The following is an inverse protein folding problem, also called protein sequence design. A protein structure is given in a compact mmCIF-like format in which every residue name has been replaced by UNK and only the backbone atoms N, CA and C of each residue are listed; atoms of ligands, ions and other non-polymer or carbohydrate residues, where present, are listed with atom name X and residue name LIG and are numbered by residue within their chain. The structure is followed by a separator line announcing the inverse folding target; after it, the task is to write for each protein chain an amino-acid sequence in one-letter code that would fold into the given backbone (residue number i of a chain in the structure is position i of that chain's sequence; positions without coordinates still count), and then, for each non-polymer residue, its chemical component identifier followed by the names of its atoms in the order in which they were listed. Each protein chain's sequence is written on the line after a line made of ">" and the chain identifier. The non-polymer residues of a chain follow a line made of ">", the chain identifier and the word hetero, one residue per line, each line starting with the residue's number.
data_IF_696865739200
#
_entry.id   IF_696865739200
#
_cell.length_a   1.000
_cell.length_b   1.000
_cell.length_c   1.000
_cell.angle_alpha   90.00
_cell.angle_beta   90.00
_cell.angle_gamma   90.00
#
_symmetry.space_group_name_H-M   'P 1'
#
loop_
_entity.id
_entity.type
_entity.pdbx_description
1 polymer ?
#
# COMPACT_ATOMS: atom_id res chain seq x y z
N UNK A 1 56.23 -1.48 18.75
CA UNK A 1 54.87 -0.73 19.31
C UNK A 1 54.11 -1.17 17.97
N UNK A 2 53.64 -2.02 17.77
CA UNK A 2 52.47 -2.43 16.76
C UNK A 2 51.46 -2.68 16.74
N UNK A 3 50.06 -1.77 16.61
CA UNK A 3 48.75 -2.09 16.95
C UNK A 3 48.01 -3.27 15.89
N UNK A 4 47.38 -4.15 16.80
CA UNK A 4 46.92 -5.40 15.80
C UNK A 4 45.52 -5.55 15.87
N UNK A 5 44.23 -4.55 15.11
CA UNK A 5 42.94 -5.24 14.88
C UNK A 5 42.33 -4.04 14.53
N UNK A 6 41.94 -4.48 12.79
CA UNK A 6 41.11 -3.55 12.22
C UNK A 6 41.07 -4.78 11.12
N UNK A 7 40.02 -6.15 11.35
CA UNK A 7 39.50 -6.94 10.10
C UNK A 7 38.63 -6.27 8.93
N UNK A 8 39.34 -6.52 7.91
CA UNK A 8 38.66 -6.89 6.77
C UNK A 8 37.44 -5.97 6.35
N UNK A 9 37.58 -4.88 5.58
CA UNK A 9 36.62 -4.31 4.81
C UNK A 9 36.13 -5.09 4.16
N UNK A 10 34.99 -5.69 4.38
CA UNK A 10 34.16 -6.99 3.85
C UNK A 10 32.99 -5.61 2.64
N UNK A 11 33.80 -5.39 1.54
CA UNK A 11 32.71 -5.00 0.23
C UNK A 11 31.72 -5.70 0.07
N UNK A 12 30.39 -5.85 0.32
CA UNK A 12 29.30 -6.03 0.38
C UNK A 12 29.42 -6.50 -1.60
N UNK A 13 29.63 -7.59 -1.74
CA UNK A 13 29.31 -7.65 -3.33
C UNK A 13 28.46 -6.97 -3.80
N UNK A 14 29.01 -6.20 -4.79
CA UNK A 14 28.50 -5.11 -5.57
C UNK A 14 27.12 -5.58 -6.73
N UNK A 15 26.51 -6.27 -5.82
CA UNK A 15 24.97 -7.01 -6.35
C UNK A 15 24.18 -5.86 -6.43
N UNK A 16 23.54 -5.42 -7.75
CA UNK A 16 22.16 -4.53 -7.93
C UNK A 16 21.19 -5.40 -6.70
N UNK A 17 20.64 -3.70 -6.21
CA UNK A 17 19.54 -3.53 -5.46
C UNK A 17 18.52 -4.98 -5.31
N UNK A 18 18.60 -6.14 -5.13
CA UNK A 18 17.58 -7.20 -5.01
C UNK A 18 16.20 -6.69 -4.74
N UNK A 19 15.36 -6.58 -5.44
CA UNK A 19 14.12 -6.40 -5.33
C UNK A 19 12.71 -6.51 -6.13
N UNK A 20 11.48 -6.82 -6.26
CA UNK A 20 10.61 -6.75 -7.00
C UNK A 20 10.35 -5.19 -7.85
N UNK A 21 10.76 -5.70 -9.44
CA UNK A 21 10.84 -4.31 -10.40
C UNK A 21 9.91 -3.05 -9.92
N UNK A 22 11.02 -1.92 -10.39
CA UNK A 22 10.97 -0.80 -10.33
C UNK A 22 10.76 -0.53 -8.72
N UNK A 23 10.97 -1.27 -7.27
CA UNK A 23 10.72 -1.03 -6.16
C UNK A 23 9.26 -1.40 -5.76
N UNK A 24 8.45 -1.67 -6.59
CA UNK A 24 7.08 -2.01 -6.53
C UNK A 24 6.76 -3.32 -5.63
N UNK A 25 5.47 -3.15 -4.79
CA UNK A 25 5.07 -4.36 -4.19
C UNK A 25 3.61 -4.39 -4.65
N UNK A 26 3.45 -5.56 -4.61
CA UNK A 26 2.11 -6.48 -5.92
C UNK A 26 1.46 -6.94 -4.65
N UNK A 27 -0.02 -7.34 -4.83
CA UNK A 27 -0.97 -8.19 -3.79
C UNK A 27 -2.15 -8.37 -4.38
N UNK A 28 -2.43 -9.50 -4.50
CA UNK A 28 -4.08 -9.77 -5.04
C UNK A 28 -5.04 -9.77 -4.06
N UNK A 29 -5.58 -8.32 -3.87
CA UNK A 29 -6.79 -8.65 -3.30
C UNK A 29 -8.66 -8.76 -3.80
N UNK A 30 -9.24 -9.33 -2.41
CA UNK A 30 -10.49 -9.83 -3.03
C UNK A 30 -11.35 -8.46 -2.12
N UNK A 31 -11.72 -7.60 -2.64
CA UNK A 31 -12.29 -6.54 -2.16
C UNK A 31 -13.78 -6.92 -1.40
N UNK A 32 -13.71 -6.30 -0.23
CA UNK A 32 -14.61 -6.81 0.69
C UNK A 32 -15.93 -6.58 -0.10
N UNK A 33 -16.75 -8.05 -0.26
CA UNK A 33 -18.11 -7.97 -0.34
C UNK A 33 -19.50 -7.47 0.98
N UNK A 34 -18.64 -6.78 2.28
CA UNK A 34 -19.06 -6.72 3.40
C UNK A 34 -20.19 -5.60 3.44
N UNK A 35 -21.63 -5.01 3.36
CA UNK A 35 -22.25 -4.01 3.71
C UNK A 35 -21.78 -2.98 4.30
N UNK A 36 -21.78 -1.57 3.71
CA UNK A 36 -21.76 -0.39 5.09
C UNK A 36 -23.04 0.62 5.14
N UNK A 37 -23.01 0.99 6.09
CA UNK A 37 -24.10 2.14 6.03
C UNK A 37 -24.70 2.88 4.70
N UNK A 38 -24.02 2.80 3.84
CA UNK A 38 -24.79 3.73 2.46
C UNK A 38 -25.41 2.33 1.74
N UNK A 39 -25.64 1.23 2.06
CA UNK A 39 -25.44 -0.16 1.18
C UNK A 39 -25.08 -0.55 0.62
N UNK A 40 -24.00 0.60 0.38
CA UNK A 40 -23.21 -0.21 -0.45
C UNK A 40 -22.10 -1.44 -0.02
N UNK A 41 -21.33 -2.54 -0.72
CA UNK A 41 -20.35 -3.30 -0.24
C UNK A 41 -18.77 -2.94 -0.33
N UNK A 42 -17.92 -2.92 0.30
CA UNK A 42 -16.62 -2.33 -0.03
C UNK A 42 -15.42 -2.07 1.04
N UNK A 43 -14.93 -1.41 0.45
CA UNK A 43 -13.37 -1.28 1.31
C UNK A 43 -13.54 -0.25 2.06
N UNK A 44 -12.52 0.17 2.95
CA UNK A 44 -11.92 1.30 3.75
C UNK A 44 -11.90 2.52 2.84
N UNK A 45 -12.14 3.54 2.73
CA UNK A 45 -11.67 4.91 1.89
C UNK A 45 -10.90 5.43 2.62
N UNK A 46 -9.61 5.37 1.94
CA UNK A 46 -8.48 6.35 2.35
C UNK A 46 -7.35 6.77 1.33
N UNK A 47 -6.35 7.79 1.33
CA UNK A 47 -5.22 8.35 0.47
C UNK A 47 -3.96 7.33 0.95
N UNK A 48 -3.43 7.92 -0.22
CA UNK A 48 -1.94 7.20 0.42
C UNK A 48 -0.96 8.60 -0.35
N UNK A 49 0.25 8.88 1.09
CA UNK A 49 0.48 10.13 1.25
C UNK A 49 2.15 10.34 0.28
N UNK A 50 2.71 9.21 0.25
CA UNK A 50 3.69 9.23 -0.56
C UNK A 50 4.33 8.26 -1.79
N UNK A 51 3.32 6.92 -1.70
CA UNK A 51 3.23 6.08 -2.78
C UNK A 51 1.83 6.54 -4.09
N UNK A 52 1.86 5.81 -5.00
CA UNK A 52 1.33 5.66 -6.09
C UNK A 52 0.43 4.29 -5.80
N UNK A 53 -0.37 4.31 -6.18
CA UNK A 53 -1.43 2.71 -6.08
C UNK A 53 -2.13 2.56 -7.66
N UNK A 54 -1.92 1.21 -8.21
CA UNK A 54 -2.18 0.87 -9.25
C UNK A 54 -3.25 0.01 -9.07
N UNK A 55 -4.35 -0.53 -9.94
CA UNK A 55 -5.41 -1.93 -9.81
C UNK A 55 -5.13 -2.33 -11.21
N UNK A 56 -5.25 -3.66 -11.19
CA UNK A 56 -5.67 -4.28 -12.80
C UNK A 56 -6.52 -5.49 -12.19
N UNK A 57 -7.78 -5.16 -12.32
CA UNK A 57 -8.99 -6.03 -11.98
C UNK A 57 -8.51 -7.20 -12.97
N UNK A 58 -8.90 -8.49 -12.19
CA UNK A 58 -8.21 -9.61 -12.81
C UNK A 58 -10.05 -10.38 -12.80
N UNK A 59 -11.24 -10.19 -12.13
CA UNK A 59 -12.80 -10.59 -12.23
C UNK A 59 -13.47 -9.81 -11.45
N UNK A 60 -14.79 -9.81 -11.72
CA UNK A 60 -16.45 -9.50 -10.84
C UNK A 60 -16.00 -8.04 -11.67
N UNK A 61 -16.94 -7.66 -10.84
CA UNK A 61 -17.79 -5.83 -10.92
C UNK A 61 -17.88 -4.96 -10.40
N UNK A 62 -17.28 -3.81 -10.15
CA UNK A 62 -17.28 -2.74 -9.15
C UNK A 62 -17.16 -1.26 -9.64
N UNK A 63 -17.07 -0.54 -8.93
CA UNK A 63 -16.93 0.90 -8.99
C UNK A 63 -15.42 1.35 -8.21
N UNK A 64 -14.50 2.11 -8.40
CA UNK A 64 -13.94 2.40 -7.80
C UNK A 64 -14.28 4.41 -7.59
N UNK A 65 -14.08 4.94 -6.77
CA UNK A 65 -14.35 5.87 -6.07
C UNK A 65 -13.90 6.93 -5.52
N UNK A 66 -13.25 7.94 -6.16
CA UNK A 66 -12.01 8.83 -6.00
C UNK A 66 -12.56 10.40 -5.65
N UNK A 67 -12.08 10.95 -4.68
CA UNK A 67 -11.85 12.59 -4.38
C UNK A 67 -10.23 12.82 -5.14
N UNK A 68 -10.33 13.86 -5.88
CA UNK A 68 -8.86 14.36 -5.86
C UNK A 68 -9.51 15.78 -6.21
N UNK A 69 -7.95 16.36 -6.31
CA UNK A 69 -8.32 18.22 -6.86
C UNK A 69 -9.52 18.22 -7.93
N UNK A 70 -9.15 17.41 -8.99
CA UNK A 70 -10.52 17.21 -10.28
C UNK A 70 -11.85 16.86 -9.68
N UNK A 71 -12.56 16.62 -8.31
CA UNK A 71 -13.47 16.42 -7.70
C UNK A 71 -13.98 14.79 -7.50
N UNK A 72 -14.87 14.95 -7.42
CA UNK A 72 -15.80 13.14 -6.90
C UNK A 72 -15.43 12.26 -8.32
N UNK A 73 -14.88 11.81 -8.65
CA UNK A 73 -15.46 10.53 -9.60
C UNK A 73 -15.48 9.34 -9.41
N UNK A 74 -16.41 8.09 -10.32
CA UNK A 74 -16.79 6.85 -10.29
C UNK A 74 -16.32 6.27 -11.48
N UNK A 75 -15.18 5.18 -11.31
CA UNK A 75 -14.70 4.75 -12.97
C UNK A 75 -15.21 2.92 -12.68
N UNK A 76 -15.87 2.71 -13.77
CA UNK A 76 -16.24 1.29 -13.49
C UNK A 76 -15.02 0.29 -13.36
N UNK A 77 -15.50 -0.56 -12.72
CA UNK A 77 -13.99 -2.02 -12.90
C UNK A 77 -14.32 -3.11 -13.16
N UNK A 78 -14.56 -3.58 -14.62
CA UNK A 78 -14.53 -4.99 -14.93
C UNK A 78 -13.00 -5.46 -15.11
N UNK A 79 -13.10 -7.36 -15.45
CA UNK A 79 -11.68 -7.18 -15.79
C UNK A 79 -11.16 -7.13 -17.15
N UNK A 80 -10.12 -6.84 -16.65
CA UNK A 80 -8.98 -6.17 -17.60
C UNK A 80 -8.88 -4.35 -17.94
N UNK A 81 -9.53 -3.66 -16.42
CA UNK A 81 -9.66 -2.69 -16.72
C UNK A 81 -8.05 -2.47 -15.46
N UNK A 82 -7.37 -1.31 -16.24
CA UNK A 82 -6.23 -1.27 -15.90
C UNK A 82 -5.81 0.46 -15.27
N UNK A 83 -5.57 0.76 -14.11
CA UNK A 83 -6.05 2.35 -13.29
C UNK A 83 -4.52 2.51 -12.69
N UNK A 84 -4.19 3.87 -12.08
CA UNK A 84 -3.17 4.33 -11.18
C UNK A 84 -3.30 5.45 -10.72
N UNK A 85 -3.34 5.85 -9.73
CA UNK A 85 -3.43 7.22 -9.19
C UNK A 85 -2.30 7.47 -8.30
N UNK A 86 -2.30 8.94 -7.82
CA UNK A 86 -0.38 9.64 -7.16
C UNK A 86 -1.32 9.87 -5.59
N UNK A 87 -0.26 9.85 -4.57
CA UNK A 87 -0.51 10.62 -3.53
C UNK A 87 -1.76 11.57 -3.24
N UNK A 88 -2.30 11.33 -2.40
CA UNK A 88 -3.42 12.46 -1.89
C UNK A 88 -4.46 12.24 -2.92
N UNK A 89 -4.88 11.07 -3.62
CA UNK A 89 -6.37 11.19 -4.07
C UNK A 89 -7.02 9.73 -3.14
N UNK A 90 -7.82 10.37 -2.13
CA UNK A 90 -8.81 9.53 -1.86
C UNK A 90 -9.52 8.54 -2.55
N UNK A 91 -9.55 7.57 -2.03
CA UNK A 91 -9.76 6.13 -3.12
C UNK A 91 -10.82 4.78 -2.30
N UNK A 92 -11.50 4.58 -2.97
CA UNK A 92 -12.64 3.60 -2.23
C UNK A 92 -13.04 2.09 -3.43
N UNK A 93 -12.99 1.46 -3.17
CA UNK A 93 -13.56 0.18 -3.94
C UNK A 93 -14.57 -0.56 -3.57
N UNK A 94 -16.01 -0.37 -4.65
CA UNK A 94 -17.03 -0.49 -4.44
C UNK A 94 -17.36 -2.05 -4.99
N UNK A 95 -17.96 -3.11 -4.38
CA UNK A 95 -18.13 -4.08 -4.50
C UNK A 95 -19.19 -4.67 -5.12
N UNK A 96 -19.48 -4.53 -6.48
CA UNK A 96 -21.03 -4.75 -7.18
C UNK A 96 -21.65 -5.92 -7.09
N UNK A 97 -20.56 -6.91 -7.69
CA UNK A 97 -20.62 -8.24 -7.62
C UNK A 97 -20.72 -9.42 -6.87
N UNK A 98 -19.91 -8.93 -5.55
CA UNK A 98 -19.58 -9.78 -4.40
C UNK A 98 -18.43 -10.45 -4.78
N UNK A 99 -17.91 -10.25 -6.13
CA UNK A 99 -16.32 -11.21 -6.22
C UNK A 99 -15.34 -10.59 -7.15
N UNK A 100 -15.20 -9.06 -6.91
CA UNK A 100 -14.27 -8.61 -7.69
C UNK A 100 -13.33 -8.60 -6.92
N UNK A 101 -11.75 -9.37 -7.66
CA UNK A 101 -10.37 -9.47 -7.26
C UNK A 101 -10.14 -8.60 -8.22
N UNK A 102 -8.86 -7.71 -7.71
CA UNK A 102 -7.51 -7.09 -8.40
C UNK A 102 -6.14 -7.57 -8.10
N UNK A 103 -5.02 -7.10 -8.88
CA UNK A 103 -3.75 -6.90 -8.50
C UNK A 103 -3.43 -5.56 -7.73
N UNK A 104 -2.81 -5.35 -7.07
CA UNK A 104 -2.43 -4.01 -6.65
C UNK A 104 -1.35 -4.33 -7.04
N UNK A 105 -0.91 -2.95 -7.42
CA UNK A 105 0.78 -2.68 -7.67
C UNK A 105 0.66 -1.92 -7.15
N UNK A 106 1.45 -1.47 -5.85
CA UNK A 106 2.29 0.13 -5.17
C UNK A 106 3.46 0.52 -5.36
N UNK A 107 3.44 1.60 -5.33
CA UNK A 107 4.94 2.33 -5.34
C UNK A 107 5.36 2.13 -3.86
N UNK A 108 6.98 1.90 -3.77
CA UNK A 108 7.75 2.25 -2.62
C UNK A 108 7.76 0.77 -1.89
N UNK A 109 7.90 -0.53 -1.97
CA UNK A 109 7.40 -1.63 -1.25
C UNK A 109 7.66 -1.37 -0.04
N UNK A 110 6.64 -1.73 1.03
CA UNK A 110 7.18 -1.91 2.21
C UNK A 110 6.61 -0.37 2.86
N UNK A 111 6.77 0.68 2.08
CA UNK A 111 6.23 1.91 2.71
C UNK A 111 4.66 1.87 3.15
N UNK A 112 3.45 1.54 2.37
CA UNK A 112 2.27 1.36 2.73
C UNK A 112 2.09 0.69 4.06
N UNK A 113 2.83 -0.39 4.13
CA UNK A 113 2.99 -0.72 5.33
C UNK A 113 3.48 -0.39 6.90
N UNK A 114 4.41 0.62 6.81
CA UNK A 114 4.79 1.66 7.62
C UNK A 114 4.32 2.49 8.02
N UNK A 115 3.09 2.83 7.20
CA UNK A 115 1.80 3.86 7.42
C UNK A 115 1.33 5.29 6.53
N UNK A 116 2.07 5.08 5.32
CA UNK A 116 1.82 5.88 4.39
C UNK A 116 0.22 6.10 4.09
N UNK A 117 -0.62 5.21 4.39
CA UNK A 117 -1.82 5.66 4.22
C UNK A 117 -2.78 6.10 5.50
N UNK A 118 -3.73 7.39 4.65
CA UNK A 118 -4.41 7.44 5.82
C UNK A 118 -5.65 7.65 5.82
N UNK A 119 -6.62 7.09 6.51
CA UNK A 119 -8.23 6.63 6.51
C UNK A 119 -9.00 7.85 6.83
N UNK A 120 -9.76 7.84 5.43
CA UNK A 120 -10.90 9.48 5.94
C UNK A 120 -12.26 9.59 7.05
N UNK A 121 -11.67 9.41 8.56
CA UNK A 121 -11.93 9.11 9.34
C UNK A 121 -13.14 10.36 9.31
N UNK A 122 -14.06 10.52 10.43
CA UNK A 122 -13.99 12.53 10.63
C UNK A 122 -13.65 13.10 11.54
N UNK A 123 -13.68 14.39 11.31
CA UNK A 123 -12.66 15.35 11.31
C UNK A 123 -11.61 15.45 12.83
N UNK A 124 -12.81 15.38 14.16
CA UNK A 124 -12.23 14.82 15.30
C UNK A 124 -11.21 13.58 15.55
N UNK A 125 -11.53 12.72 14.83
CA UNK A 125 -10.68 11.78 14.79
C UNK A 125 -9.58 12.51 13.96
N UNK A 126 -9.26 12.68 12.67
CA UNK A 126 -8.00 13.00 12.19
C UNK A 126 -7.45 14.25 12.99
N UNK A 127 -8.23 14.96 13.84
CA UNK A 127 -7.91 15.83 14.79
C UNK A 127 -6.39 15.52 16.20
N UNK A 128 -6.82 14.08 16.51
CA UNK A 128 -6.21 13.68 17.51
C UNK A 128 -5.09 11.86 16.98
N UNK A 129 -3.83 12.32 16.98
CA UNK A 129 -3.23 11.23 16.60
C UNK A 129 -3.34 9.98 17.57
N UNK A 130 -3.73 10.01 18.75
CA UNK A 130 -3.52 8.95 19.66
C UNK A 130 -5.23 8.08 19.41
N UNK A 131 -6.13 9.20 19.25
CA UNK A 131 -7.70 8.35 18.71
C UNK A 131 -7.41 7.65 17.30
N UNK A 132 -6.81 8.52 16.25
CA UNK A 132 -6.72 8.07 15.33
C UNK A 132 -6.01 6.49 15.28
N UNK A 133 -4.92 6.21 16.31
CA UNK A 133 -4.22 5.24 16.53
C UNK A 133 -5.22 3.92 16.59
N UNK A 134 -5.79 4.57 17.84
CA UNK A 134 -6.35 3.04 19.00
C UNK A 134 -7.85 3.22 17.67
N UNK A 135 -8.20 3.82 16.91
CA UNK A 135 -9.31 3.24 16.02
C UNK A 135 -9.39 2.38 14.60
N UNK A 136 -7.91 2.33 14.51
CA UNK A 136 -7.11 2.31 13.45
C UNK A 136 -6.78 0.54 13.16
N UNK A 137 -6.14 0.40 14.91
CA UNK A 137 -5.41 -0.66 15.16
C UNK A 137 -6.54 -2.09 15.16
N UNK A 138 -5.60 -2.95 14.47
CA UNK A 138 -6.39 -4.52 14.22
C UNK A 138 -5.28 -5.08 15.38
N UNK A 139 -6.27 -5.94 15.71
CA UNK A 139 -5.55 -6.91 17.10
C UNK A 139 -4.59 -8.21 15.91
N UNK A 140 -3.89 -8.55 16.79
CA UNK A 140 -2.35 -9.25 16.43
C UNK A 140 -3.20 -10.65 16.43
N UNK A 141 -3.04 -11.56 15.74
CA UNK A 141 -3.65 -12.84 15.91
C UNK A 141 -3.21 -13.99 16.89
N UNK A 142 -2.03 -13.41 17.81
CA UNK A 142 -1.18 -14.30 18.41
C UNK A 142 -1.71 -13.47 19.68
N UNK A 143 -2.74 -12.61 19.81
CA UNK A 143 -3.46 -12.26 21.18
C UNK A 143 -4.59 -13.18 21.64
N UNK A 144 -4.99 -14.09 20.21
CA UNK A 144 -5.98 -15.38 20.84
C UNK A 144 -5.75 -16.43 20.59
N UNK A 145 -7.04 -17.33 21.74
CA UNK A 145 -6.65 -18.66 21.73
C UNK A 145 -6.56 -19.93 20.47
N UNK A 146 -7.22 -19.67 19.62
CA UNK A 146 -7.36 -19.71 18.21
C UNK A 146 -7.46 -18.96 16.93
N UNK A 147 -7.39 -19.59 15.94
CA UNK A 147 -7.50 -18.66 14.59
C UNK A 147 -8.26 -18.44 14.40
N UNK A 148 -9.73 -19.59 14.71
CA UNK A 148 -11.07 -18.77 14.89
C UNK A 148 -11.66 -17.56 15.10
N UNK A 149 -11.29 -17.91 15.85
CA UNK A 149 -11.58 -16.71 17.25
C UNK A 149 -10.87 -14.77 16.86
N UNK A 150 -9.96 -15.49 16.47
CA UNK A 150 -8.43 -14.47 15.61
C UNK A 150 -9.16 -13.84 14.16
N UNK A 151 -9.17 -14.25 13.67
CA UNK A 151 -10.33 -14.38 12.32
C UNK A 151 -11.33 -13.56 12.61
N UNK A 152 -12.08 -13.83 13.43
CA UNK A 152 -13.65 -13.26 14.14
C UNK A 152 -13.55 -12.04 14.25
N UNK A 153 -12.47 -11.68 15.54
CA UNK A 153 -11.97 -10.52 16.43
C UNK A 153 -11.51 -9.24 14.96
N UNK A 154 -10.71 -9.83 14.41
CA UNK A 154 -10.20 -9.30 13.31
C UNK A 154 -10.73 -8.29 12.41
N UNK A 155 -11.77 -9.48 12.03
CA UNK A 155 -13.07 -8.71 10.78
C UNK A 155 -13.72 -7.77 11.34
N UNK A 156 -14.00 -8.21 12.71
CA UNK A 156 -14.57 -6.87 13.52
C UNK A 156 -14.33 -6.04 13.79
N UNK A 157 -12.77 -5.87 14.22
CA UNK A 157 -12.11 -4.83 14.12
C UNK A 157 -11.99 -4.09 12.57
N UNK A 158 -11.76 -4.74 11.74
CA UNK A 158 -11.90 -4.28 10.22
C UNK A 158 -12.91 -3.40 9.60
N UNK A 159 -14.42 -4.25 9.82
CA UNK A 159 -15.40 -3.37 9.49
C UNK A 159 -15.83 -2.13 10.75
N UNK A 160 -15.27 -1.96 11.45
CA UNK A 160 -15.57 -0.64 12.75
C UNK A 160 -14.29 -0.13 12.05
N UNK A 161 -13.41 -0.12 11.89
CA UNK A 161 -12.58 0.88 10.88
C UNK A 161 -12.85 1.09 10.03
N UNK A 162 -13.09 0.45 8.97
CA UNK A 162 -13.54 0.45 7.63
C UNK A 162 -15.34 1.48 7.71
N UNK A 163 -16.43 1.37 8.72
CA UNK A 163 -17.04 2.01 8.84
C UNK A 163 -17.07 3.60 9.10
N UNK A 164 -16.21 3.85 10.03
CA UNK A 164 -15.58 4.92 10.56
C UNK A 164 -15.05 5.41 9.22
N UNK A 165 -14.71 5.00 8.26
CA UNK A 165 -13.83 5.58 7.64
C UNK A 165 -14.71 5.98 6.50
N UNK A 166 -15.86 5.18 5.74
CA UNK A 166 -17.29 5.54 5.41
C UNK A 166 -17.94 6.86 5.85
N UNK A 167 -18.18 6.52 6.98
CA UNK A 167 -18.49 8.18 7.47
C UNK A 167 -17.76 9.48 7.59
N UNK A 168 -16.80 9.54 7.31
CA UNK A 168 -16.37 10.44 7.29
C UNK A 168 -15.69 10.52 5.59
N UNK A 169 -15.78 9.96 4.49
CA UNK A 169 -15.46 9.87 3.73
C UNK A 169 -17.02 10.39 2.93
N UNK A 170 -18.22 9.83 3.21
CA UNK A 170 -19.63 10.26 2.52
C UNK A 170 -19.60 11.99 2.70
N UNK A 171 -19.13 12.33 3.90
CA UNK A 171 -19.40 13.94 4.69
C UNK A 171 -18.34 14.69 3.63
N UNK A 172 -17.09 14.34 3.41
CA UNK A 172 -16.03 14.51 2.84
C UNK A 172 -16.67 14.55 0.99
N UNK A 173 -16.95 13.44 0.24
CA UNK A 173 -17.54 13.45 -0.87
C UNK A 173 -18.62 14.79 -0.87
N UNK A 174 -19.10 14.82 -0.40
CA UNK A 174 -20.71 15.87 -0.60
C UNK A 174 -20.33 16.92 -0.20
N UNK A 175 -18.52 17.75 0.26
CA UNK A 175 -18.33 19.00 0.52
C UNK A 175 -17.39 19.00 -1.04
N UNK A 176 -16.98 17.87 -1.11
CA UNK A 176 -16.35 17.59 -2.90
C UNK A 176 -17.00 17.85 -3.88
N UNK A 177 -18.22 17.71 -3.76
CA UNK A 177 -19.04 17.86 -4.58
C UNK A 177 -19.67 19.24 -4.77
N UNK A 178 -19.90 19.54 -3.25
CA UNK A 178 -20.50 20.95 -3.68
C UNK A 178 -19.24 21.90 -3.95
N UNK A 179 -18.34 21.86 -3.30
CA UNK A 179 -16.85 22.62 -3.16
C UNK A 179 -15.72 22.56 -4.25
N UNK A 180 -16.15 21.44 -4.62
CA UNK A 180 -14.87 21.37 -5.60
C UNK A 180 -13.72 19.96 -4.69
N UNK A 181 -12.64 19.85 -5.46
CA UNK A 181 -11.08 19.40 -5.15
C UNK A 181 -10.89 20.20 -3.97
N UNK A 182 -11.38 21.34 -3.75
CA UNK A 182 -10.75 22.17 -2.13
C UNK A 182 -10.50 21.71 -1.52
N UNK A 183 -11.94 21.30 -0.91
CA UNK A 183 -12.75 20.74 0.01
C UNK A 183 -11.44 19.38 0.43
N UNK A 184 -10.83 18.89 0.27
CA UNK A 184 -9.75 17.95 0.79
C UNK A 184 -8.58 18.52 1.56
N UNK A 185 -8.42 19.57 1.12
CA UNK A 185 -7.18 20.38 2.46
C UNK A 185 -7.00 20.33 3.97
N UNK A 186 -8.53 20.16 3.95
CA UNK A 186 -8.44 19.83 5.71
C UNK A 186 -8.05 18.13 6.03
N UNK A 187 -8.17 17.35 4.84
CA UNK A 187 -7.49 16.15 5.37
C UNK A 187 -6.24 16.34 4.68
N UNK A 188 -6.05 16.72 3.70
CA UNK A 188 -4.19 17.30 3.31
C UNK A 188 -3.83 17.06 4.68
N UNK A 189 -4.10 18.09 4.98
CA UNK A 189 -3.46 18.92 6.53
C UNK A 189 -3.42 17.85 7.36
N UNK A 190 -4.67 17.30 7.96
CA UNK A 190 -4.78 16.19 8.54
C UNK A 190 -3.78 15.04 8.81
N UNK A 191 -3.85 14.90 7.56
CA UNK A 191 -2.59 13.71 6.74
C UNK A 191 -1.22 13.83 7.04
N UNK A 192 -0.64 15.25 6.97
CA UNK A 192 0.53 15.26 7.22
C UNK A 192 0.82 15.29 8.32
N UNK A 193 -0.13 16.06 9.44
CA UNK A 193 -0.09 15.77 10.79
C UNK A 193 0.17 14.46 11.54
N UNK A 194 -0.53 13.39 11.09
CA UNK A 194 -0.80 11.69 11.52
C UNK A 194 0.25 11.37 10.94
N UNK A 195 1.25 11.73 10.14
CA UNK A 195 2.32 11.07 9.20
C UNK A 195 3.79 11.26 9.59
N UNK A 196 4.27 12.53 10.22
CA UNK A 196 4.80 13.91 10.26
C UNK A 196 6.47 12.99 10.52
N UNK A 197 5.78 12.36 12.23
CA UNK A 197 6.91 11.47 13.00
C UNK A 197 7.48 10.17 12.80
N UNK A 198 6.44 9.62 11.43
CA UNK A 198 6.81 8.42 10.95
C UNK A 198 7.67 8.79 9.25
N UNK A 199 7.54 9.84 8.52
CA UNK A 199 8.06 10.14 7.48
C UNK A 199 9.43 10.05 7.30
N UNK A 200 10.63 10.75 8.63
CA UNK A 200 12.20 10.13 8.85
C UNK A 200 12.11 8.84 8.56
N UNK A 201 11.31 7.77 9.09
CA UNK A 201 11.71 6.37 9.31
C UNK A 201 11.61 6.03 7.49
N UNK A 202 10.94 6.91 6.58
CA UNK A 202 10.17 6.05 5.36
C UNK A 202 11.45 6.15 4.27
N UNK A 203 12.35 6.92 4.53
CA UNK A 203 13.47 6.97 3.62
C UNK A 203 13.98 5.75 3.04
N UNK A 204 14.36 4.92 4.13
CA UNK A 204 14.96 3.59 3.78
C UNK A 204 14.18 2.82 2.72
N UNK A 205 13.31 2.86 2.85
CA UNK A 205 12.07 1.90 1.42
C UNK A 205 12.87 2.62 0.49
N UNK A 206 12.38 3.88 0.22
CA UNK A 206 12.85 4.64 -1.35
C UNK A 206 14.16 4.48 -1.49
N UNK A 207 15.06 4.35 -1.02
CA UNK A 207 16.54 4.53 -1.03
C UNK A 207 16.98 3.15 -1.12
N UNK A 208 16.14 2.07 -0.71
CA UNK A 208 16.59 0.84 -1.18
C UNK A 208 15.84 -0.20 -1.95
N UNK A 209 14.58 0.60 -2.46
CA UNK A 209 13.92 -0.35 -3.24
C UNK A 209 14.03 0.93 -3.94
N UNK A 210 13.33 1.56 -4.66
CA UNK A 210 13.10 2.64 -6.28
C UNK A 210 14.35 3.32 -6.59
N UNK A 211 14.68 3.95 -6.19
CA UNK A 211 15.76 4.74 -5.62
C UNK A 211 17.19 3.77 -6.06
N UNK A 212 17.47 3.18 -5.91
CA UNK A 212 18.84 2.14 -5.56
C UNK A 212 18.22 1.18 -7.02
N UNK A 213 17.10 0.32 -7.20
CA UNK A 213 17.00 0.22 -8.62
C UNK A 213 17.34 1.00 -10.04
N UNK A 214 16.50 2.33 -9.43
CA UNK A 214 17.29 3.56 -10.72
C UNK A 214 18.29 3.80 -10.95
N UNK A 215 19.14 3.89 -9.81
CA UNK A 215 20.23 3.83 -9.87
C UNK A 215 21.68 2.77 -10.28
N UNK A 216 20.92 1.88 -10.43
CA UNK A 216 21.38 0.29 -11.06
C UNK A 216 21.47 0.49 -12.21
N UNK A 217 20.46 0.69 -12.69
CA UNK A 217 19.64 0.68 -14.00
C UNK A 217 20.27 1.94 -15.02
N UNK A 218 20.97 3.25 -14.28
CA UNK A 218 21.51 4.22 -14.49
C UNK A 218 22.73 3.24 -14.96
N UNK A 219 23.78 3.02 -14.33
CA UNK A 219 24.84 2.13 -14.31
C UNK A 219 24.90 1.09 -15.24
N UNK A 220 24.33 0.52 -15.44
CA UNK A 220 24.06 -0.39 -16.36
C UNK A 220 23.72 -0.15 -17.59
N UNK A 221 23.37 1.42 -17.89
CA UNK A 221 23.08 2.00 -19.17
C UNK A 221 24.42 2.63 -19.95
N UNK A 222 25.18 3.16 -19.08
CA UNK A 222 26.81 3.61 -18.75
C UNK A 222 27.58 2.46 -19.25
N UNK A 223 27.05 1.34 -18.70
CA UNK A 223 28.59 0.60 -19.02
C UNK A 223 28.13 -0.09 -20.81
N UNK A 224 26.20 -0.18 -21.11
CA UNK A 224 26.27 -0.60 -22.30
C UNK A 224 26.60 0.19 -23.81
N UNK A 225 26.69 1.63 -23.00
CA UNK A 225 26.96 2.72 -24.05
C UNK A 225 28.11 2.40 -24.01
N UNK A 226 29.68 1.78 -22.79
CA UNK A 226 30.78 1.64 -23.40
C UNK A 226 30.99 0.29 -23.94
N UNK A 227 30.04 -0.70 -24.32
CA UNK A 227 30.27 -1.97 -24.65
C UNK A 227 30.36 -3.13 -23.99
N UNK A 228 30.31 -2.79 -22.55
CA UNK A 228 30.64 -3.15 -21.33
C UNK A 228 29.05 -3.85 -20.84
N UNK A 229 28.97 -5.79 -20.95
CA UNK A 229 28.16 -5.92 -20.35
C UNK A 229 28.37 -7.16 -19.53
N UNK A 230 28.94 -6.97 -18.58
CA UNK A 230 29.69 -7.75 -17.71
C UNK A 230 28.55 -8.39 -16.62
N UNK A 231 27.18 -7.21 -16.10
CA UNK A 231 26.54 -7.68 -15.40
C UNK A 231 25.20 -8.42 -15.87
N UNK A 232 25.62 -8.50 -17.16
CA UNK A 232 24.26 -9.84 -18.10
C UNK A 232 24.84 -11.40 -17.68
N UNK A 233 25.96 -11.24 -17.30
CA UNK A 233 26.59 -12.56 -16.50
C UNK A 233 26.40 -12.97 -14.83
N UNK A 234 25.51 -11.77 -14.49
CA UNK A 234 25.00 -11.62 -12.91
C UNK A 234 23.58 -11.99 -13.30
N UNK A 235 23.24 -12.30 -14.57
CA UNK A 235 21.59 -12.57 -14.41
C UNK A 235 20.97 -13.80 -13.75
N UNK A 236 19.60 -13.11 -12.74
CA UNK A 236 19.33 -14.35 -11.69
C UNK A 236 17.99 -14.17 -11.38
N UNK A 237 17.10 -15.50 -11.63
CA UNK A 237 15.75 -15.49 -10.97
C UNK A 237 15.79 -15.50 -9.36
N UNK A 238 14.85 -14.52 -9.55
CA UNK A 238 14.01 -14.60 -7.88
C UNK A 238 12.33 -15.18 -7.54
N UNK A 239 12.18 -15.21 -6.82
CA UNK A 239 10.84 -15.55 -6.20
C UNK A 239 10.88 -15.39 -4.62
N UNK A 240 9.22 -15.06 -4.51
CA UNK A 240 9.03 -14.46 -3.48
C UNK A 240 8.14 -15.57 -2.55
N UNK A 241 8.02 -16.28 -1.31
CA UNK A 241 7.10 -16.13 -0.41
C UNK A 241 5.84 -15.70 -0.66
N UNK A 242 4.67 -16.48 0.03
CA UNK A 242 3.45 -15.86 0.58
C UNK A 242 3.20 -15.73 2.00
N UNK A 243 2.96 -15.43 2.89
CA UNK A 243 2.58 -15.89 3.86
C UNK A 243 1.66 -17.12 3.95
N UNK A 244 2.00 -18.08 4.88
CA UNK A 244 0.34 -19.41 4.57
C UNK A 244 -0.48 -19.18 5.64
N UNK A 245 -1.81 -19.84 5.16
CA UNK A 245 -3.45 -19.12 5.71
C UNK A 245 -3.75 -18.68 4.93
N UNK A 246 -4.82 -17.81 5.75
CA UNK A 246 -5.80 -16.93 5.04
C UNK A 246 -5.34 -15.75 4.75
N UNK A 247 -6.06 -15.18 4.02
CA UNK A 247 -5.69 -13.98 3.47
C UNK A 247 -6.11 -12.61 4.45
N UNK A 248 -4.83 -11.59 4.98
CA UNK A 248 -5.10 -10.96 5.91
C UNK A 248 -5.97 -9.72 5.27
N UNK A 249 -6.51 -9.02 6.71
CA UNK A 249 -7.47 -8.23 6.50
C UNK A 249 -6.71 -6.63 6.26
N UNK A 250 -7.04 -6.39 4.57
CA UNK A 250 -6.73 -4.95 4.93
C UNK A 250 -7.31 -3.69 4.46
N UNK A 251 -6.99 -2.51 4.15
CA UNK A 251 -8.18 -1.66 4.40
C UNK A 251 -9.01 -1.70 2.97
N UNK A 252 -8.87 -2.05 1.83
CA UNK A 252 -9.51 -2.31 0.63
C UNK A 252 -10.46 -3.83 0.38
N UNK A 253 -10.14 -4.66 1.59
CA UNK A 253 -10.44 -6.09 1.29
C UNK A 253 -9.42 -7.03 1.90
N UNK A 254 -9.50 -8.45 1.43
CA UNK A 254 -8.80 -9.75 1.80
C UNK A 254 -7.40 -9.20 0.80
N UNK A 255 -6.56 -9.43 1.66
CA UNK A 255 -5.11 -9.44 0.86
C UNK A 255 -4.42 -10.36 0.75
N UNK A 256 -4.00 -11.41 -0.12
CA UNK A 256 -2.19 -12.11 -0.34
C UNK A 256 -1.56 -11.14 -0.70
N UNK A 257 -0.47 -11.50 0.30
CA UNK A 257 0.72 -10.51 0.14
C UNK A 257 1.62 -11.27 -0.53
N UNK A 258 3.10 -10.66 -0.94
CA UNK A 258 4.49 -11.73 -0.90
C UNK A 258 5.47 -11.03 -0.36
N UNK A 259 6.50 -11.44 0.57
CA UNK A 259 7.55 -11.02 1.18
C UNK A 259 8.50 -10.96 0.33
N UNK A 260 8.68 -9.43 -0.17
CA UNK A 260 9.49 -8.94 -1.14
C UNK A 260 11.01 -9.03 -0.73
N UNK A 261 11.24 -9.07 0.82
CA UNK A 261 12.02 -8.52 1.78
C UNK A 261 12.57 -9.78 1.65
N UNK A 262 11.78 -10.89 2.11
CA UNK A 262 12.44 -12.45 2.12
C UNK A 262 12.67 -12.66 0.50
N UNK A 263 12.97 -11.92 -0.56
CA UNK A 263 13.17 -12.24 -2.02
C UNK A 263 14.54 -13.55 -2.16
N UNK A 264 14.55 -14.64 -2.71
CA UNK A 264 15.50 -15.41 -3.14
C UNK A 264 15.84 -16.11 -4.15
N UNK A 265 17.26 -16.22 -4.68
CA UNK A 265 17.22 -16.88 -5.84
C UNK A 265 15.90 -17.74 -6.26
N UNK A 266 16.02 -17.96 -7.76
CA UNK A 266 15.44 -19.58 -7.73
C UNK A 266 16.44 -20.43 -8.14
N UNK A 267 16.87 -21.55 -7.00
CA UNK A 267 18.23 -22.62 -7.42
C UNK A 267 18.39 -23.14 -5.91
#
# INVERSE_FOLDING_TARGET
>A
MTDPSRPDGQERPSGAPVGFPGGTAVSHLRVYDWPTEDGLAGGSPHLHTASAEGYVVLRGEGTLETLSSAGFRETPLVAGTLLWFTPGTVHRLVNRSGDLELVVVMQNAGLPEAGDAVLTYPPHVLADPAEYQRVTTIPAAEGFADEATAYAEMARAARQRRDLAVEGYLALRDRVVAEGGRALTELHEAAVRLVRDKAAGWYHHWERGPLGQANATGSHLDALAEGRGSHLGEATVYTAESPPGPRRTGMCGLLKVWDLDGARPLG
#
